data_IF_869813914650
#
_entry.id   IF_869813914650
#
_cell.length_a   1.000
_cell.length_b   1.000
_cell.length_c   1.000
_cell.angle_alpha   90.00
_cell.angle_beta   90.00
_cell.angle_gamma   90.00
#
_symmetry.space_group_name_H-M   'P 1'
#
loop_
_entity.id
_entity.type
_entity.pdbx_description
1 polymer ?
#
# COMPACT_ATOMS: atom_id res chain seq x y z
N UNK A 1 -4.94 -5.53 -5.90
CA UNK A 1 -4.60 -4.22 -5.77
C UNK A 1 -5.01 -3.30 -6.56
N UNK A 2 -4.95 -2.04 -6.39
CA UNK A 2 -5.55 -0.78 -7.16
C UNK A 2 -3.68 -0.51 -8.58
N UNK A 3 -4.00 -0.45 -9.54
CA UNK A 3 -3.04 0.07 -10.13
C UNK A 3 -3.13 1.41 -10.97
N UNK A 4 -1.68 2.13 -10.36
CA UNK A 4 -1.75 3.58 -10.64
C UNK A 4 -0.69 4.35 -10.12
N UNK A 5 -0.27 5.62 -10.30
CA UNK A 5 0.75 5.92 -9.54
C UNK A 5 -0.04 7.16 -8.30
N UNK A 6 0.87 7.24 -7.66
CA UNK A 6 0.36 7.86 -6.18
C UNK A 6 1.49 9.40 -6.13
N UNK A 7 1.03 10.39 -6.85
CA UNK A 7 2.07 11.77 -6.95
C UNK A 7 1.68 12.09 -5.31
N UNK A 8 0.45 12.87 -4.74
CA UNK A 8 0.13 13.82 -4.35
C UNK A 8 -1.04 13.34 -2.58
N UNK A 9 -0.79 13.94 -1.74
CA UNK A 9 -1.71 13.85 -0.71
C UNK A 9 -2.72 13.74 -1.13
N UNK A 10 -3.50 14.33 -1.97
CA UNK A 10 -4.70 14.31 -2.46
C UNK A 10 -5.23 13.03 -3.25
N UNK A 11 -4.03 12.42 -3.84
CA UNK A 11 -4.02 11.39 -4.28
C UNK A 11 -3.96 9.82 -3.32
N UNK A 12 -3.57 9.83 -2.62
CA UNK A 12 -3.45 9.34 -1.26
C UNK A 12 -4.66 9.06 -0.32
N UNK A 13 -5.08 10.46 -0.42
CA UNK A 13 -6.76 10.59 0.42
C UNK A 13 -7.52 9.74 -0.44
N UNK A 14 -7.95 10.12 -1.53
CA UNK A 14 -8.74 9.79 -2.57
C UNK A 14 -9.23 7.87 -2.36
N UNK A 15 -7.79 7.54 -2.37
CA UNK A 15 -7.73 5.91 -2.63
C UNK A 15 -7.79 5.65 -1.14
N UNK A 16 -7.36 5.92 -0.20
CA UNK A 16 -8.18 5.51 1.25
C UNK A 16 -9.19 5.69 1.27
N UNK A 17 -10.03 6.47 1.33
CA UNK A 17 -11.48 7.14 1.17
C UNK A 17 -12.73 5.97 0.46
N UNK A 18 -11.52 5.58 -1.11
CA UNK A 18 -12.21 4.27 -1.62
C UNK A 18 -11.86 3.31 -1.40
N UNK A 19 -10.93 3.08 -0.90
CA UNK A 19 -10.83 1.66 -0.06
C UNK A 19 -11.54 1.59 1.41
N UNK A 20 -12.09 2.67 2.16
CA UNK A 20 -12.90 2.62 2.96
C UNK A 20 -14.72 2.29 2.83
N UNK A 21 -14.83 2.86 1.88
CA UNK A 21 -16.08 2.61 0.68
C UNK A 21 -16.13 1.11 0.03
N UNK A 22 -14.88 0.68 0.08
CA UNK A 22 -14.64 -1.13 -1.02
C UNK A 22 -14.78 -0.66 -1.95
N UNK A 23 -14.89 0.25 -2.87
CA UNK A 23 -14.62 0.42 -4.30
C UNK A 23 -13.36 -0.05 -4.93
N UNK A 24 -12.17 -0.42 -3.91
CA UNK A 24 -10.66 -0.52 -4.46
C UNK A 24 -10.87 -1.44 -3.33
N UNK A 25 -9.90 -2.66 -3.55
CA UNK A 25 -9.65 -3.85 -2.60
C UNK A 25 -8.52 -3.31 -1.61
N UNK A 26 -8.62 -3.47 -0.02
CA UNK A 26 -8.42 -3.40 1.02
C UNK A 26 -7.19 -4.86 1.21
N UNK A 27 -5.49 -4.65 1.38
CA UNK A 27 -5.33 -5.63 2.22
C UNK A 27 -5.50 -6.14 3.60
N UNK A 28 -6.27 -6.97 4.12
CA UNK A 28 -6.79 -7.54 5.36
C UNK A 28 -5.81 -8.47 6.25
N UNK A 29 -4.94 -9.10 5.44
CA UNK A 29 -3.96 -9.94 6.02
C UNK A 29 -2.64 -9.38 5.31
N UNK A 30 -1.38 -9.94 5.89
CA UNK A 30 -0.38 -10.33 5.40
C UNK A 30 -0.62 -11.49 4.13
N UNK A 31 0.50 -10.49 2.78
CA UNK A 31 0.35 -11.36 1.55
C UNK A 31 1.30 -12.45 1.88
N UNK A 32 1.06 -13.46 1.39
CA UNK A 32 2.12 -14.82 1.35
C UNK A 32 3.18 -14.85 0.44
N UNK A 33 3.98 -15.46 -0.15
CA UNK A 33 5.34 -15.42 -1.00
C UNK A 33 4.79 -15.51 -2.20
N UNK A 34 3.50 -15.96 -2.65
CA UNK A 34 3.40 -16.40 -4.31
C UNK A 34 2.61 -14.61 -4.66
N UNK A 35 1.73 -13.90 -3.30
CA UNK A 35 1.17 -13.22 -3.46
C UNK A 35 1.84 -12.38 -3.47
N UNK A 36 2.99 -11.91 -2.60
CA UNK A 36 4.00 -11.00 -3.30
C UNK A 36 4.83 -10.83 -4.33
N UNK A 37 5.39 -11.91 -4.68
CA UNK A 37 6.12 -11.91 -6.28
C UNK A 37 5.27 -12.19 -7.02
N UNK A 38 3.57 -11.77 -7.20
CA UNK A 38 2.94 -11.99 -8.62
C UNK A 38 2.09 -10.29 -8.53
N UNK A 39 1.83 -10.00 -7.15
CA UNK A 39 1.86 -8.40 -7.12
C UNK A 39 2.43 -7.60 -6.71
N UNK A 40 3.51 -7.21 -6.44
CA UNK A 40 4.58 -6.49 -5.82
C UNK A 40 5.10 -5.98 -7.66
N UNK A 41 4.64 -5.01 -7.95
CA UNK A 41 5.37 -4.58 -9.29
C UNK A 41 5.27 -2.86 -9.73
N UNK A 42 5.64 -2.60 -10.28
CA UNK A 42 5.60 -0.97 -10.46
C UNK A 42 4.32 -0.58 -10.87
N UNK A 43 3.39 0.41 -10.04
CA UNK A 43 2.07 1.06 -9.96
C UNK A 43 1.16 0.40 -9.26
N UNK A 44 1.43 -1.39 -8.59
CA UNK A 44 0.69 -1.60 -7.22
C UNK A 44 0.68 -0.25 -6.33
N UNK A 45 -0.34 -0.25 -5.78
CA UNK A 45 -1.15 0.23 -4.54
C UNK A 45 -1.64 -0.61 -3.33
N UNK A 46 -1.37 -0.64 -2.32
CA UNK A 46 -2.00 -1.81 -1.41
C UNK A 46 -2.56 -0.58 -0.10
N UNK A 47 -3.55 -0.55 0.44
CA UNK A 47 -4.03 -0.02 1.26
C UNK A 47 -4.44 -1.13 2.45
N UNK A 48 -4.26 -0.89 3.98
CA UNK A 48 -4.58 -1.65 4.92
C UNK A 48 -4.75 -0.92 6.19
N UNK A 49 -5.57 -1.26 6.29
CA UNK A 49 -5.79 -0.26 8.21
C UNK A 49 -5.43 -1.77 9.33
N UNK A 50 -4.68 -1.05 10.09
CA UNK A 50 -4.26 -1.58 11.23
C UNK A 50 -5.12 -2.45 11.89
N UNK A 51 -6.31 -1.94 12.29
CA UNK A 51 -7.12 -2.97 13.19
C UNK A 51 -8.01 -3.75 12.72
N UNK A 52 -8.05 -3.83 10.91
CA UNK A 52 -8.88 -4.88 10.41
C UNK A 52 -7.47 -6.09 9.91
N UNK A 53 -6.56 -5.55 9.78
CA UNK A 53 -5.40 -6.69 9.20
C UNK A 53 -4.59 -7.01 10.06
N UNK A 54 -4.79 -6.38 11.74
CA UNK A 54 -3.38 -7.05 12.94
C UNK A 54 -1.89 -6.17 12.07
N UNK A 55 -1.46 -5.78 10.85
CA UNK A 55 -0.58 -5.23 10.48
C UNK A 55 -0.10 -4.52 11.00
N UNK A 56 0.72 -4.17 11.47
CA UNK A 56 1.54 -2.71 11.81
C UNK A 56 2.64 -2.11 11.20
N UNK A 57 3.15 -2.33 10.46
CA UNK A 57 4.08 -2.52 9.42
C UNK A 57 3.77 -3.45 7.81
N UNK A 58 4.25 -3.08 7.02
CA UNK A 58 4.13 -2.98 5.47
C UNK A 58 5.62 -4.22 5.46
N UNK A 59 5.46 -5.58 5.21
CA UNK A 59 7.14 -6.28 4.83
C UNK A 59 6.61 -7.26 3.48
N UNK A 60 7.64 -7.12 3.04
CA UNK A 60 7.81 -7.68 1.10
C UNK A 60 9.17 -8.74 1.35
N UNK A 61 9.92 -8.86 2.39
CA UNK A 61 10.61 -9.18 1.94
C UNK A 61 12.23 -8.48 0.63
N UNK A 62 11.75 -7.23 0.40
CA UNK A 62 12.68 -6.29 -0.01
C UNK A 62 13.54 -5.88 0.38
N UNK A 63 15.15 -5.60 -0.32
CA UNK A 63 15.79 -4.90 0.65
C UNK A 63 15.54 -3.32 0.28
N UNK A 64 15.69 -2.37 0.91
CA UNK A 64 15.03 -1.17 0.55
C UNK A 64 16.43 0.24 1.35
N UNK A 65 16.79 1.07 0.30
CA UNK A 65 17.34 2.10 1.02
C UNK A 65 16.84 2.80 1.90
N UNK A 66 17.55 3.61 2.78
CA UNK A 66 17.19 4.41 4.09
C UNK A 66 15.76 5.56 3.73
N UNK A 67 14.84 5.66 4.68
CA UNK A 67 13.96 6.35 3.92
C UNK A 67 14.42 8.03 3.40
N UNK A 68 13.81 8.91 2.77
CA UNK A 68 13.68 10.11 2.60
C UNK A 68 12.09 10.41 2.91
N UNK A 69 12.14 12.06 3.21
CA UNK A 69 11.00 12.79 3.26
C UNK A 69 10.52 13.45 1.62
N UNK A 70 9.44 13.21 1.16
CA UNK A 70 9.14 13.94 0.07
C UNK A 70 7.75 14.33 0.02
N UNK A 71 7.94 15.80 0.57
CA UNK A 71 6.09 16.04 0.82
C UNK A 71 6.19 15.28 2.12
N UNK A 72 4.58 14.43 2.44
CA UNK A 72 4.18 13.79 3.60
C UNK A 72 4.31 12.13 3.30
N UNK A 73 5.19 12.19 2.42
CA UNK A 73 5.31 10.26 1.81
C UNK A 73 6.83 10.33 2.32
N UNK A 74 6.95 8.57 2.90
CA UNK A 74 8.42 8.26 2.75
C UNK A 74 8.50 7.61 1.32
N UNK A 75 10.02 8.04 0.85
CA UNK A 75 10.52 7.30 -0.38
C UNK A 75 12.14 6.42 0.08
#
# INVERSE_FOLDING_TARGET
PFSGFVETTGDALRLIQAARQGIIPRITRRLNDFERRSMIRSGAVFVFSVDESGMKRWTEGLAWSPSRMSGNFLV
#
